data_IF_681601754916
#
_entry.id   IF_681601754916
#
_cell.length_a   1.000
_cell.length_b   1.000
_cell.length_c   1.000
_cell.angle_alpha   90.00
_cell.angle_beta   90.00
_cell.angle_gamma   90.00
#
_symmetry.space_group_name_H-M   'P 1'
#
loop_
_entity.id
_entity.type
_entity.pdbx_description
1 polymer ?
#
# COMPACT_ATOMS: atom_id res chain seq x y z
N UNK A 1 -9.39 -18.31 8.83
CA UNK A 1 -8.64 -17.66 9.63
C UNK A 1 -8.57 -16.63 10.00
N UNK A 2 -8.60 -16.25 11.49
CA UNK A 2 -8.59 -14.68 11.42
C UNK A 2 -7.44 -13.80 10.90
N UNK A 3 -7.94 -12.58 9.99
CA UNK A 3 -6.94 -11.82 9.69
C UNK A 3 -6.26 -11.38 10.74
N UNK A 4 -5.16 -11.36 11.60
CA UNK A 4 -4.77 -10.94 12.23
C UNK A 4 -4.72 -9.18 11.57
N UNK A 5 -5.51 -8.34 12.30
CA UNK A 5 -5.84 -6.99 12.13
C UNK A 5 -4.08 -6.76 12.11
N UNK A 6 -4.11 -6.04 10.25
CA UNK A 6 -2.81 -5.29 10.08
C UNK A 6 -2.46 -3.83 10.36
N UNK A 7 -2.96 -3.77 11.34
CA UNK A 7 -2.68 -2.39 12.41
C UNK A 7 -1.63 -2.20 12.88
N UNK A 8 -1.75 -1.52 13.52
CA UNK A 8 0.15 -0.84 14.51
C UNK A 8 -0.56 -2.51 15.65
N UNK A 9 1.34 -2.56 15.84
CA UNK A 9 1.12 -3.64 17.01
C UNK A 9 1.92 -2.78 17.68
N UNK A 10 2.25 -3.61 18.97
CA UNK A 10 3.36 -2.66 20.33
C UNK A 10 4.68 -2.63 19.81
N UNK A 11 5.22 -2.93 18.64
CA UNK A 11 6.85 -2.69 18.38
C UNK A 11 6.80 -2.27 16.97
N UNK A 12 5.62 -1.03 16.61
CA UNK A 12 5.45 -0.03 15.89
C UNK A 12 5.26 1.30 16.57
N UNK A 13 5.98 1.42 17.99
CA UNK A 13 5.65 2.48 18.51
C UNK A 13 6.38 3.71 17.82
N UNK A 14 7.69 3.53 17.42
CA UNK A 14 8.50 4.58 16.16
C UNK A 14 8.21 5.15 15.54
N UNK A 15 7.39 3.97 14.78
CA UNK A 15 5.99 3.89 13.71
C UNK A 15 5.55 5.01 13.47
N UNK A 16 4.48 4.63 14.75
CA UNK A 16 3.07 5.47 15.23
C UNK A 16 3.67 6.86 15.69
N UNK A 17 4.49 7.37 16.30
CA UNK A 17 5.51 8.22 16.22
C UNK A 17 5.54 9.11 15.36
N UNK A 18 6.17 8.76 14.33
CA UNK A 18 6.50 9.47 13.16
C UNK A 18 5.08 9.84 12.28
N UNK A 19 4.24 8.81 12.40
CA UNK A 19 3.28 8.79 11.15
C UNK A 19 2.18 9.84 12.28
N UNK A 20 2.25 10.14 13.33
CA UNK A 20 1.73 11.33 14.12
C UNK A 20 2.59 12.63 13.66
N UNK A 21 3.76 12.79 14.05
CA UNK A 21 4.75 14.18 13.73
C UNK A 21 4.49 14.48 11.87
N UNK A 22 4.18 14.19 11.60
CA UNK A 22 4.03 14.10 9.82
C UNK A 22 2.66 14.40 9.44
N UNK A 23 1.21 13.76 10.34
CA UNK A 23 0.24 13.79 9.92
C UNK A 23 0.04 15.47 10.60
N UNK A 24 0.42 15.94 11.98
CA UNK A 24 0.40 17.03 12.65
C UNK A 24 1.30 18.21 11.93
N UNK A 25 2.33 17.72 10.73
CA UNK A 25 3.24 18.87 10.17
C UNK A 25 2.62 18.87 8.65
N UNK A 26 1.54 18.37 8.23
CA UNK A 26 0.99 18.37 6.92
C UNK A 26 -0.56 17.83 6.92
N UNK A 27 -1.26 18.38 7.93
CA UNK A 27 -3.16 18.63 8.31
C UNK A 27 -3.25 20.00 8.21
N UNK A 28 -3.32 20.89 7.73
CA UNK A 28 -4.53 21.83 7.79
C UNK A 28 -5.33 21.99 7.60
N UNK A 29 -6.09 20.51 7.20
CA UNK A 29 -8.05 20.50 6.81
C UNK A 29 -8.10 19.06 7.28
N UNK A 30 -7.95 17.45 7.50
CA UNK A 30 -8.33 16.33 7.78
C UNK A 30 -8.60 16.11 8.81
N UNK A 31 -9.37 15.48 9.19
CA UNK A 31 -8.81 14.69 10.46
C UNK A 31 -8.30 13.93 10.94
N UNK A 32 -7.01 14.01 11.97
CA UNK A 32 -6.34 12.90 12.13
C UNK A 32 -7.14 11.44 12.29
N UNK A 33 -6.52 10.29 11.72
CA UNK A 33 -7.30 9.10 11.79
C UNK A 33 -7.34 8.80 13.21
N UNK A 34 -8.22 7.86 13.54
CA UNK A 34 -7.56 6.67 14.89
C UNK A 34 -6.81 5.88 14.63
N UNK A 35 -5.66 5.94 15.83
CA UNK A 35 -4.14 4.66 15.33
C UNK A 35 -5.26 3.23 15.19
N UNK A 36 -6.19 3.02 15.50
CA UNK A 36 -7.34 1.94 15.22
C UNK A 36 -7.23 1.58 13.94
N UNK A 37 -7.60 2.92 13.32
CA UNK A 37 -7.76 3.05 11.82
C UNK A 37 -7.12 2.93 10.78
N UNK A 38 -5.99 2.67 10.98
CA UNK A 38 -4.54 2.49 10.38
C UNK A 38 -4.09 1.57 10.14
N UNK A 39 -4.28 1.26 9.06
CA UNK A 39 -3.26 0.06 8.68
C UNK A 39 -1.98 -0.11 8.20
N UNK A 40 -1.04 -1.17 8.85
CA UNK A 40 0.32 -1.16 8.54
C UNK A 40 0.54 -2.42 6.90
N UNK A 41 0.71 -1.48 5.93
CA UNK A 41 0.86 -2.29 4.75
C UNK A 41 2.36 -2.53 4.58
N UNK A 42 2.97 -2.16 4.82
CA UNK A 42 4.70 -2.55 5.33
C UNK A 42 5.48 -2.42 6.24
N UNK A 43 6.39 -2.71 7.02
CA UNK A 43 7.09 -2.95 7.86
C UNK A 43 8.65 -2.77 7.13
N UNK A 44 9.46 -1.41 7.39
CA UNK A 44 11.06 -1.78 6.57
C UNK A 44 11.99 -2.26 8.01
N UNK A 45 13.31 -2.33 7.32
CA UNK A 45 14.54 -2.89 9.19
C UNK A 45 14.66 -1.88 9.68
N UNK A 46 14.52 -0.53 9.35
CA UNK A 46 14.50 1.03 10.10
C UNK A 46 13.77 0.86 10.83
N UNK A 47 13.93 1.60 12.14
CA UNK A 47 12.93 1.97 12.79
C UNK A 47 11.62 2.95 12.91
N UNK A 48 10.88 2.74 13.02
CA UNK A 48 10.18 4.38 12.33
C UNK A 48 9.82 3.84 11.19
N UNK A 49 10.34 3.45 9.90
CA UNK A 49 10.06 3.24 8.60
C UNK A 49 8.94 2.26 8.35
N UNK A 50 7.88 2.56 7.83
CA UNK A 50 6.94 1.77 6.73
C UNK A 50 5.82 2.63 5.45
N UNK A 51 4.87 1.68 5.26
CA UNK A 51 4.35 2.25 4.18
C UNK A 51 2.78 1.89 5.57
N UNK A 52 2.14 2.72 5.41
CA UNK A 52 0.78 3.20 6.07
C UNK A 52 -0.21 3.59 5.28
N UNK A 53 -2.15 2.80 5.29
CA UNK A 53 -2.95 3.64 4.85
C UNK A 53 -4.33 3.43 5.42
N UNK A 54 -4.73 4.49 5.67
CA UNK A 54 -6.27 4.48 5.77
C UNK A 54 -7.21 5.07 5.02
N UNK A 55 -8.60 5.28 5.73
CA UNK A 55 -9.75 5.58 4.44
C UNK A 55 -10.41 6.36 5.63
N UNK A 56 -10.71 7.80 5.26
CA UNK A 56 -11.33 9.26 5.77
C UNK A 56 -12.53 9.10 5.15
N UNK A 57 -13.01 7.98 4.27
CA UNK A 57 -14.62 7.93 3.87
C UNK A 57 -14.12 6.83 3.06
N UNK A 58 -15.51 6.22 3.24
CA UNK A 58 -15.77 4.91 1.76
C UNK A 58 -15.28 5.00 0.44
N UNK A 59 -14.87 6.38 0.12
CA UNK A 59 -14.55 6.19 -1.44
C UNK A 59 -12.87 7.70 -1.65
N UNK A 60 -12.44 7.62 -0.58
CA UNK A 60 -11.43 7.91 -0.21
C UNK A 60 -10.30 6.98 0.50
N UNK A 61 -8.81 6.67 -0.16
CA UNK A 61 -7.57 6.00 0.94
C UNK A 61 -6.39 6.92 0.66
N UNK A 62 -6.17 6.98 1.69
CA UNK A 62 -4.53 7.97 2.28
C UNK A 62 -4.25 6.45 2.68
N UNK A 63 -2.46 7.08 2.05
CA UNK A 63 -1.26 6.26 2.06
C UNK A 63 -0.45 7.28 2.34
N UNK A 64 0.72 7.16 3.25
CA UNK A 64 1.45 7.50 3.84
C UNK A 64 2.88 6.49 3.80
N UNK A 65 4.27 6.89 3.14
CA UNK A 65 5.57 6.64 3.28
C UNK A 65 6.41 7.75 4.22
N UNK A 66 6.43 6.52 5.36
CA UNK A 66 7.63 6.85 5.99
C UNK A 66 8.95 6.26 5.84
N UNK A 67 9.92 6.78 5.79
CA UNK A 67 11.24 6.65 5.28
C UNK A 67 12.42 7.79 6.87
N UNK A 68 13.83 6.80 6.70
CA UNK A 68 14.81 7.76 7.46
C UNK A 68 14.68 8.91 7.77
N UNK A 69 14.48 9.97 6.57
CA UNK A 69 14.84 11.34 6.40
C UNK A 69 13.82 11.82 6.13
N UNK A 70 12.58 11.10 5.41
CA UNK A 70 11.67 11.75 4.73
C UNK A 70 10.14 11.39 5.38
N UNK A 71 9.11 11.85 5.65
CA UNK A 71 7.87 11.61 5.06
C UNK A 71 6.79 11.95 3.76
N UNK A 72 6.09 11.40 3.52
CA UNK A 72 5.11 12.02 2.52
C UNK A 72 3.82 10.96 2.80
N UNK A 73 2.82 11.79 2.49
CA UNK A 73 1.13 11.61 2.33
C UNK A 73 0.68 12.15 1.12
N UNK A 74 -0.03 10.83 0.28
CA UNK A 74 -1.07 11.09 -0.49
C UNK A 74 -2.77 10.72 -0.63
N UNK A 75 -3.64 11.32 -1.19
CA UNK A 75 -5.16 10.67 -0.75
C UNK A 75 -5.06 10.43 -2.29
N UNK A 76 -5.70 9.23 -2.15
CA UNK A 76 -6.29 9.18 -3.72
C UNK A 76 -8.18 8.56 -3.25
N UNK A 77 -8.84 8.63 -4.61
CA UNK A 77 -10.26 8.49 -4.80
C UNK A 77 -9.85 7.39 -5.24
N UNK A 78 -11.40 6.41 -4.67
CA UNK A 78 -11.29 5.34 -5.33
C UNK A 78 -12.85 5.51 -6.28
N UNK A 79 -12.89 4.39 -7.28
CA UNK A 79 -13.80 4.17 -8.29
C UNK A 79 -15.37 4.49 -7.69
N UNK A 80 -15.92 5.67 -8.16
CA UNK A 80 -17.21 5.83 -6.90
C UNK A 80 -18.44 4.81 -7.44
N UNK A 81 -18.40 4.04 -8.67
CA UNK A 81 -19.12 3.47 -9.30
C UNK A 81 -18.77 1.92 -8.83
N UNK A 82 -17.92 1.22 -8.28
CA UNK A 82 -17.41 0.06 -7.55
C UNK A 82 -18.50 -1.14 -7.52
N UNK A 83 -17.95 -1.86 -8.02
CA UNK A 83 -18.60 -3.16 -7.49
C UNK A 83 -18.16 -3.50 -5.93
N UNK A 84 -19.30 -3.97 -4.93
CA UNK A 84 -18.70 -3.95 -3.40
C UNK A 84 -18.36 -5.20 -3.38
N UNK A 85 -17.85 -6.01 -4.17
CA UNK A 85 -16.81 -7.32 -4.33
C UNK A 85 -16.24 -7.46 -5.47
N UNK A 86 -15.03 -7.70 -5.21
CA UNK A 86 -14.10 -7.53 -6.43
C UNK A 86 -13.46 -6.71 -7.19
N UNK A 87 -14.39 -5.04 -6.53
CA UNK A 87 -13.44 -4.29 -7.18
C UNK A 87 -11.46 -3.87 -6.28
N UNK A 88 -11.31 -4.15 -8.03
CA UNK A 88 -9.89 -3.80 -7.80
C UNK A 88 -9.11 -2.72 -8.08
N UNK A 89 -8.04 -2.03 -7.32
CA UNK A 89 -7.52 -0.79 -7.86
C UNK A 89 -5.90 -0.94 -7.99
N UNK A 90 -5.17 -1.24 -9.18
CA UNK A 90 -3.91 -1.31 -9.34
C UNK A 90 -2.99 0.10 -9.31
N UNK A 91 -1.92 0.33 -8.42
CA UNK A 91 -1.44 1.58 -8.33
C UNK A 91 0.22 1.38 -8.61
N UNK A 92 1.24 2.12 -8.59
CA UNK A 92 2.39 2.24 -7.29
C UNK A 92 2.21 2.30 -6.59
N UNK A 93 2.84 2.16 -5.09
CA UNK A 93 2.32 2.59 -3.72
C UNK A 93 3.74 3.00 -3.56
N UNK A 94 4.34 2.69 -3.52
CA UNK A 94 6.00 3.00 -2.95
C UNK A 94 7.31 2.61 -3.56
N UNK A 95 8.23 3.30 -3.20
CA UNK A 95 9.65 2.61 -3.56
C UNK A 95 10.43 2.21 -2.14
N UNK A 96 11.36 1.41 -2.08
CA UNK A 96 12.57 1.20 -0.93
C UNK A 96 13.65 0.83 -1.40
N UNK A 97 14.96 1.15 -0.97
CA UNK A 97 16.06 1.07 -1.33
C UNK A 97 16.00 -0.38 -0.16
N UNK A 98 16.98 -1.14 -1.38
CA UNK A 98 17.31 -3.08 -0.55
C UNK A 98 17.73 -3.04 0.42
N UNK A 99 18.89 -2.11 0.22
CA UNK A 99 20.15 -1.82 1.36
C UNK A 99 20.35 -0.44 1.11
N UNK A 100 20.25 0.52 2.28
CA UNK A 100 20.29 1.90 2.69
C UNK A 100 21.32 2.40 2.17
N UNK A 101 21.74 1.94 1.23
CA UNK A 101 23.03 2.86 0.32
C UNK A 101 22.00 3.98 -0.50
N UNK A 102 22.72 4.96 -0.83
CA UNK A 102 22.51 5.82 -2.03
C UNK A 102 22.41 5.42 -3.11
N UNK A 103 22.81 4.46 -3.65
CA UNK A 103 23.49 3.93 -4.54
C UNK A 103 23.29 2.73 -5.05
N UNK A 104 22.23 2.02 -4.66
CA UNK A 104 21.47 0.80 -5.42
C UNK A 104 19.70 1.05 -5.63
N UNK A 105 19.42 0.65 -6.89
CA UNK A 105 18.79 0.91 -7.59
C UNK A 105 17.03 0.39 -6.57
N UNK A 106 16.33 1.87 -6.49
CA UNK A 106 15.01 2.43 -5.98
C UNK A 106 14.57 0.98 -6.45
N UNK A 107 13.92 0.29 -5.47
CA UNK A 107 12.83 -0.82 -5.88
C UNK A 107 11.62 -0.01 -6.07
N UNK A 108 10.67 -0.11 -7.31
CA UNK A 108 9.36 -0.10 -6.97
C UNK A 108 8.44 -0.98 -6.80
N UNK A 109 7.54 -0.64 -5.97
CA UNK A 109 6.70 -1.37 -5.37
C UNK A 109 5.25 -0.70 -5.32
N UNK A 110 4.59 -1.76 -6.48
CA UNK A 110 3.02 -1.49 -7.15
C UNK A 110 2.19 -2.25 -5.99
N UNK A 111 0.82 -1.35 -5.19
CA UNK A 111 -0.20 -1.69 -4.70
C UNK A 111 -1.25 -2.03 -5.44
N UNK A 112 -1.80 -2.79 -4.97
CA UNK A 112 -3.50 -3.48 -4.95
C UNK A 112 -4.54 -3.29 -3.92
N UNK A 113 -5.81 -2.55 -4.17
CA UNK A 113 -6.60 -2.36 -2.81
C UNK A 113 -7.80 -3.23 -3.52
N UNK A 114 -8.16 -4.67 -2.69
CA UNK A 114 -9.29 -5.18 -3.18
C UNK A 114 -10.52 -5.09 -1.98
N UNK A 115 -11.73 -5.20 -2.13
CA UNK A 115 -12.69 -4.61 -1.71
C UNK A 115 -13.39 -5.85 -1.16
N UNK A 116 -14.06 -5.92 0.03
CA UNK A 116 -14.64 -6.99 0.49
C UNK A 116 -14.48 -8.64 0.09
N UNK A 117 -12.49 -8.89 -0.17
CA UNK A 117 -12.26 -9.89 -0.14
C UNK A 117 -11.31 -10.04 0.51
N UNK A 118 -10.93 -10.79 1.37
CA UNK A 118 -9.63 -11.18 1.93
C UNK A 118 -8.56 -13.22 2.16
N UNK A 119 -7.51 -12.85 1.55
CA UNK A 119 -6.70 -14.15 1.97
C UNK A 119 -6.71 -14.86 1.13
N UNK A 120 -5.85 -15.93 0.95
CA UNK A 120 -4.47 -15.78 0.50
C UNK A 120 -4.19 -14.90 -0.98
N UNK A 121 -3.82 -14.02 -1.47
CA UNK A 121 -3.38 -13.58 -2.42
C UNK A 121 -1.97 -14.19 -3.18
N UNK A 122 -2.40 -14.80 -4.39
CA UNK A 122 -0.99 -15.22 -4.77
C UNK A 122 -0.62 -14.89 -6.37
N UNK A 123 0.89 -14.61 -6.92
CA UNK A 123 0.43 -14.81 -8.22
C UNK A 123 0.17 -16.13 -8.97
N UNK A 124 -0.72 -16.05 -9.82
CA UNK A 124 -0.67 -16.96 -10.44
C UNK A 124 -0.13 -18.03 -11.59
N UNK A 125 0.29 -18.94 -11.27
CA UNK A 125 1.57 -19.78 -11.56
C UNK A 125 2.63 -19.84 -10.37
N UNK A 126 2.63 -19.47 -9.44
CA UNK A 126 3.97 -19.25 -7.95
C UNK A 126 4.32 -18.29 -7.90
N UNK A 127 5.09 -18.49 -6.87
CA UNK A 127 6.38 -17.16 -6.78
C UNK A 127 7.11 -16.56 -7.68
N UNK A 128 6.99 -15.25 -8.04
CA UNK A 128 8.43 -15.24 -9.09
C UNK A 128 9.78 -14.91 -8.64
N UNK A 129 10.58 -15.47 -9.12
CA UNK A 129 12.08 -15.52 -9.08
C UNK A 129 12.40 -13.80 -8.82
N UNK A 130 13.07 -13.79 -7.65
CA UNK A 130 13.70 -12.43 -7.58
C UNK A 130 12.75 -10.93 -7.42
N UNK A 131 11.57 -11.69 -7.37
CA UNK A 131 10.78 -10.43 -6.80
C UNK A 131 10.26 -10.37 -5.61
N UNK A 132 10.39 -8.61 -4.58
CA UNK A 132 9.65 -8.98 -3.12
C UNK A 132 8.46 -9.79 -3.05
N UNK A 133 8.62 -10.38 -1.54
CA UNK A 133 7.32 -11.52 -1.35
C UNK A 133 6.33 -10.27 -1.43
N UNK A 134 4.94 -11.13 -2.24
CA UNK A 134 3.52 -10.26 -1.66
C UNK A 134 3.30 -10.29 -0.68
N UNK A 135 3.22 -9.14 0.52
CA UNK A 135 2.78 -9.04 1.57
C UNK A 135 1.15 -8.22 1.54
N UNK A 136 0.39 -9.17 2.72
CA UNK A 136 -0.95 -8.62 2.25
C UNK A 136 -1.25 -8.21 4.09
N UNK A 137 -2.26 -6.98 3.92
CA UNK A 137 -2.58 -5.97 4.94
C UNK A 137 -4.21 -6.07 4.61
N UNK A 138 -4.66 -6.77 5.75
CA UNK A 138 -6.24 -7.05 5.37
C UNK A 138 -6.94 -5.77 6.74
N UNK A 139 -7.52 -4.76 6.35
CA UNK A 139 -8.02 -4.21 8.12
C UNK A 139 -9.69 -3.76 7.49
N UNK A 140 -10.84 -3.83 8.34
CA UNK A 140 -12.39 -3.53 8.64
C UNK A 140 -12.19 -2.15 8.63
N UNK A 141 -12.65 -1.25 8.05
CA UNK A 141 -12.98 0.24 7.91
C UNK A 141 -14.28 0.69 8.74
N UNK A 142 -14.46 1.38 9.76
CA UNK A 142 -15.35 1.90 10.48
C UNK A 142 -16.89 1.97 9.00
N UNK A 143 -16.58 1.67 8.02
CA UNK A 143 -17.63 2.28 6.94
C UNK A 143 -18.50 0.37 7.28
N UNK A 144 -17.64 -0.42 7.64
CA UNK A 144 -17.82 -2.03 7.73
C UNK A 144 -17.34 -2.78 6.53
N UNK A 145 -16.59 -1.92 5.15
CA UNK A 145 -16.25 -2.94 3.96
C UNK A 145 -15.15 -3.41 4.96
N UNK A 146 -14.53 -4.40 3.94
CA UNK A 146 -13.06 -4.89 4.37
C UNK A 146 -12.24 -4.46 3.37
N UNK A 147 -10.82 -4.02 3.18
CA UNK A 147 -10.31 -3.85 2.15
C UNK A 147 -8.95 -4.80 2.47
N UNK A 148 -8.60 -5.50 1.81
CA UNK A 148 -7.07 -5.97 1.56
C UNK A 148 -6.21 -5.04 0.54
N UNK A 149 -5.23 -4.95 0.70
CA UNK A 149 -4.18 -3.78 0.41
C UNK A 149 -3.01 -5.17 0.46
N UNK A 150 -2.52 -5.08 -1.23
CA UNK A 150 -1.53 -6.21 -1.25
C UNK A 150 -0.26 -4.89 -1.42
N UNK A 151 0.90 -5.51 -1.00
CA UNK A 151 2.44 -5.33 -1.87
C UNK A 151 3.06 -5.96 -2.61
N UNK A 152 3.84 -5.70 -3.23
CA UNK A 152 4.43 -6.60 -4.70
C UNK A 152 5.66 -5.79 -5.30
N UNK A 153 6.61 -6.45 -5.61
CA UNK A 153 7.54 -6.14 -7.23
C UNK A 153 7.12 -6.76 -8.22
N UNK A 154 7.99 -6.18 -9.10
CA UNK A 154 8.27 -7.05 -10.36
C UNK A 154 9.64 -7.59 -10.31
N UNK A 155 9.98 -8.69 -10.85
CA UNK A 155 11.10 -9.13 -10.94
C UNK A 155 12.21 -8.45 -11.46
N UNK A 156 13.75 -8.36 -11.03
CA UNK A 156 14.38 -7.68 -11.91
C UNK A 156 14.34 -7.50 -13.22
N UNK A 157 14.42 -9.12 -13.74
CA UNK A 157 14.18 -9.16 -15.16
C UNK A 157 13.22 -9.63 -16.04
N UNK A 158 12.25 -8.54 -15.89
CA UNK A 158 10.98 -8.64 -16.24
C UNK A 158 10.79 -8.43 -17.59
N UNK A 159 10.51 -9.58 -18.61
CA UNK A 159 10.41 -9.89 -19.94
C UNK A 159 9.47 -10.07 -20.16
N UNK A 160 8.31 -11.03 -19.93
CA UNK A 160 7.17 -11.48 -20.48
C UNK A 160 5.73 -10.95 -19.68
N UNK A 161 4.91 -11.48 -20.06
CA UNK A 161 3.34 -11.26 -20.05
C UNK A 161 3.49 -11.02 -18.28
N UNK A 162 2.06 -9.99 -18.03
CA UNK A 162 1.94 -9.46 -16.91
C UNK A 162 1.17 -10.46 -16.05
N UNK A 163 1.70 -11.10 -15.23
CA UNK A 163 1.20 -12.36 -14.10
C UNK A 163 0.07 -11.97 -13.75
N UNK A 164 -0.91 -12.49 -13.41
CA UNK A 164 -1.94 -12.22 -12.63
C UNK A 164 -1.66 -12.31 -11.02
N UNK A 165 -2.32 -12.06 -10.40
CA UNK A 165 -2.46 -12.14 -8.89
C UNK A 165 -4.30 -12.79 -8.41
N UNK A 166 -4.04 -14.02 -8.27
CA UNK A 166 -5.68 -14.86 -7.34
C UNK A 166 -5.30 -14.26 -6.25
N UNK A 167 -6.69 -14.17 -5.51
CA UNK A 167 -7.40 -14.92 -4.35
C UNK A 167 -7.75 -16.25 -4.03
N UNK A 168 -7.96 -16.94 -3.28
CA UNK A 168 -8.44 -18.43 -3.11
C UNK A 168 -9.44 -18.55 -3.70
N UNK A 169 -9.64 -19.73 -4.22
CA UNK A 169 -10.28 -20.65 -5.28
C UNK A 169 -10.70 -19.21 -6.50
N UNK A 170 -9.80 -18.29 -6.90
CA UNK A 170 -9.59 -17.48 -8.17
C UNK A 170 -10.87 -16.80 -8.02
N UNK A 171 -11.36 -16.23 -6.73
CA UNK A 171 -12.55 -15.25 -6.97
C UNK A 171 -12.62 -13.81 -7.29
N UNK A 172 -11.16 -13.85 -6.89
CA UNK A 172 -11.07 -12.39 -7.92
C UNK A 172 -9.53 -12.59 -7.68
N UNK A 173 -9.11 -11.89 -9.21
CA UNK A 173 -7.80 -12.48 -10.18
C UNK A 173 -7.98 -10.96 -10.70
N UNK A 174 -6.51 -10.68 -11.00
CA UNK A 174 -6.25 -8.84 -11.65
C UNK A 174 -4.36 -9.47 -11.86
N UNK A 175 -4.54 -8.57 -13.09
CA UNK A 175 -2.76 -8.26 -13.60
C UNK A 175 -2.70 -7.64 -13.01
N UNK A 176 -1.30 -8.28 -12.37
CA UNK A 176 -0.24 -6.92 -11.43
C UNK A 176 0.10 -5.80 -11.53
N UNK A 177 0.64 -6.20 -12.95
CA UNK A 177 1.25 -4.59 -13.55
C UNK A 177 0.71 -4.00 -14.06
N UNK A 178 -1.03 -3.99 -14.82
CA UNK A 178 -1.72 -3.96 -15.49
C UNK A 178 -2.16 -2.28 -14.92
N UNK A 179 -1.59 -0.93 -14.63
CA UNK A 179 -2.79 0.32 -14.17
C UNK A 179 -4.14 0.60 -14.26
N UNK A 180 -5.01 0.79 -13.80
CA UNK A 180 -6.50 1.39 -13.72
C UNK A 180 -6.04 2.26 -14.20
N UNK A 181 -7.66 2.38 -15.27
CA UNK A 181 -8.04 3.55 -16.16
C UNK A 181 -7.80 4.84 -15.40
N UNK A 182 -7.64 5.34 -14.40
CA UNK A 182 -7.72 6.42 -13.50
C UNK A 182 -6.14 6.73 -13.37
N UNK A 183 -5.25 7.06 -14.36
CA UNK A 183 -3.71 7.47 -14.46
C UNK A 183 -3.33 8.72 -13.13
N UNK A 184 -2.09 8.13 -12.20
CA UNK A 184 -1.42 9.12 -11.45
C UNK A 184 -0.61 8.21 -10.09
N UNK A 185 0.23 8.66 -10.99
CA UNK A 185 1.59 8.34 -10.16
C UNK A 185 2.42 9.52 -10.77
N UNK A 186 2.06 10.41 -10.78
CA UNK A 186 3.17 11.52 -10.92
C UNK A 186 3.40 11.70 -9.08
N UNK A 187 5.09 11.05 -9.05
CA UNK A 187 6.00 11.80 -8.03
C UNK A 187 6.52 12.95 -7.93
N UNK A 188 5.73 14.37 -7.87
CA UNK A 188 6.37 15.52 -7.65
C UNK A 188 7.42 15.38 -6.62
N UNK A 189 8.37 15.31 -7.44
CA UNK A 189 9.72 16.24 -7.19
C UNK A 189 8.84 17.67 -6.63
N UNK A 190 9.27 17.96 -5.44
CA UNK A 190 8.68 20.11 -5.22
C UNK A 190 10.06 20.26 -5.43
N UNK A 191 10.18 20.85 -6.91
CA UNK A 191 11.02 22.07 -6.88
C UNK A 191 11.13 22.86 -5.62
N UNK A 192 12.06 23.05 -4.94
CA UNK A 192 11.99 24.23 -4.11
C UNK A 192 12.35 25.14 -4.91
N UNK A 193 11.92 26.83 -5.08
CA UNK A 193 12.11 27.57 -5.58
C UNK A 193 12.83 28.26 -4.41
N UNK A 194 14.50 28.56 -4.99
CA UNK A 194 16.07 29.09 -4.64
C UNK A 194 15.45 30.64 -4.18
#
# INVERSE_FOLDING_TARGET
MPVSGAGFTARDGKLVERFRETLESTSDTLDAPAISDVAVVRRFPQLGTGDVVWMPDPNTYCHMKIRASWAQQACHALAKWRMPQGYVHVGFLSTYNRDDSAVTPEIVLYGAIVENVSGPFAFAGGALEDAPPLQEAAMRFPSGSVFTFLTYGPPENMISSVPEICGAGRTVCFKAFELGDTGGFVTGESLLPS
#
